data_IF_792009670788
#
_entry.id   IF_792009670788
#
_cell.length_a   1.000
_cell.length_b   1.000
_cell.length_c   1.000
_cell.angle_alpha   90.00
_cell.angle_beta   90.00
_cell.angle_gamma   90.00
#
_symmetry.space_group_name_H-M   'P 1'
#
loop_
_entity.id
_entity.type
_entity.pdbx_description
1 polymer ?
#
# COMPACT_ATOMS: atom_id res chain seq x y z
N UNK A 1 -7.82 1.57 -9.55
CA UNK A 1 -8.25 2.78 -8.21
C UNK A 1 -8.30 2.44 -6.89
N UNK A 2 -7.57 3.51 -6.15
CA UNK A 2 -7.11 3.54 -4.96
C UNK A 2 -8.00 3.46 -3.64
N UNK A 3 -8.53 4.23 -3.33
CA UNK A 3 -9.60 3.86 -2.20
C UNK A 3 -10.97 3.56 -2.55
N UNK A 4 -11.33 2.62 -1.68
CA UNK A 4 -12.42 2.29 -1.87
C UNK A 4 -13.58 2.73 -1.21
N UNK A 5 -13.87 3.08 -0.47
CA UNK A 5 -15.08 3.22 0.71
C UNK A 5 -15.71 4.89 -0.31
N UNK A 6 -15.17 5.95 -0.60
CA UNK A 6 -15.87 6.64 -1.63
C UNK A 6 -16.02 6.41 -2.99
N UNK A 7 -15.53 5.53 -3.59
CA UNK A 7 -14.97 5.20 -4.85
C UNK A 7 -16.29 4.13 -5.11
N UNK A 8 -16.90 3.48 -4.39
CA UNK A 8 -17.82 2.58 -4.21
C UNK A 8 -18.84 2.73 -4.00
N UNK A 9 -19.45 3.90 -3.28
CA UNK A 9 -20.66 4.65 -2.77
C UNK A 9 -20.67 5.76 -4.38
N UNK A 10 -20.08 6.42 -4.84
CA UNK A 10 -20.12 7.43 -6.49
C UNK A 10 -20.36 5.97 -7.23
N UNK A 11 -19.79 5.14 -7.56
CA UNK A 11 -20.22 3.85 -9.14
C UNK A 11 -21.79 3.64 -8.86
N UNK A 12 -22.08 3.08 -7.35
CA UNK A 12 -23.30 2.54 -7.41
C UNK A 12 -24.08 4.04 -7.73
N UNK A 13 -24.49 5.00 -7.36
CA UNK A 13 -25.32 5.85 -7.42
C UNK A 13 -25.25 6.22 -9.02
N UNK A 14 -24.61 5.89 -9.86
CA UNK A 14 -24.68 6.22 -11.74
C UNK A 14 -24.98 4.71 -12.52
N UNK A 15 -25.64 3.52 -11.17
CA UNK A 15 -26.20 2.48 -11.98
C UNK A 15 -27.43 2.74 -12.40
N UNK A 16 -27.70 1.70 -13.41
CA UNK A 16 -29.33 2.07 -14.27
C UNK A 16 -29.82 0.56 -13.55
N UNK A 17 -30.95 0.16 -13.39
CA UNK A 17 -31.51 -1.40 -13.41
C UNK A 17 -31.13 -2.59 -14.38
N UNK A 18 -30.41 -3.17 -13.46
CA UNK A 18 -29.86 -4.62 -13.88
C UNK A 18 -28.29 -4.53 -13.82
N UNK A 19 -27.87 -3.47 -13.46
CA UNK A 19 -26.54 -3.06 -13.29
C UNK A 19 -26.14 -3.66 -11.80
N UNK A 20 -24.63 -3.97 -12.09
CA UNK A 20 -23.89 -4.68 -10.21
C UNK A 20 -22.63 -3.57 -10.60
N UNK A 21 -22.12 -2.83 -10.11
CA UNK A 21 -20.61 -2.04 -9.68
C UNK A 21 -20.23 -2.87 -8.86
N UNK A 22 -18.97 -3.63 -9.24
CA UNK A 22 -18.31 -4.26 -8.16
C UNK A 22 -16.73 -3.92 -8.31
N UNK A 23 -15.94 -3.59 -7.21
CA UNK A 23 -14.82 -2.91 -7.04
C UNK A 23 -13.59 -3.85 -6.78
N UNK A 24 -12.47 -4.05 -8.01
CA UNK A 24 -11.24 -4.15 -7.91
C UNK A 24 -9.76 -3.66 -7.58
N UNK A 25 -8.87 -4.20 -7.13
CA UNK A 25 -7.50 -3.54 -7.05
C UNK A 25 -6.71 -4.42 -7.88
N UNK A 26 -6.13 -4.73 -8.77
CA UNK A 26 -4.45 -5.48 -8.74
C UNK A 26 -3.85 -4.71 -8.37
N UNK A 27 -2.62 -5.81 -7.52
CA UNK A 27 -1.33 -5.65 -6.68
C UNK A 27 -0.59 -5.67 -7.84
N UNK A 28 -0.55 -4.30 -9.00
CA UNK A 28 0.42 -4.14 -9.83
C UNK A 28 0.39 -2.81 -10.05
N UNK A 29 1.81 -2.17 -10.59
CA UNK A 29 2.06 -1.04 -10.74
C UNK A 29 3.23 -1.14 -11.03
N UNK A 30 3.93 0.10 -11.92
CA UNK A 30 5.08 0.65 -12.28
C UNK A 30 5.10 2.37 -12.06
N UNK A 31 6.48 2.42 -11.39
CA UNK A 31 6.98 3.83 -11.89
C UNK A 31 6.53 4.65 -12.99
N UNK A 32 5.79 5.64 -12.81
CA UNK A 32 5.67 6.20 -14.46
C UNK A 32 4.30 6.30 -14.26
N UNK A 33 3.95 7.34 -15.72
CA UNK A 33 2.34 7.55 -15.74
C UNK A 33 2.27 7.59 -17.07
N UNK A 34 0.85 7.57 -18.10
CA UNK A 34 0.46 7.11 -19.33
C UNK A 34 0.82 6.20 -20.16
N UNK A 35 0.06 6.46 -21.34
CA UNK A 35 0.14 5.48 -21.82
C UNK A 35 1.56 4.06 -22.29
N UNK A 36 2.97 5.21 -22.65
CA UNK A 36 3.88 4.31 -22.74
C UNK A 36 4.62 3.67 -21.95
N UNK A 37 4.02 3.74 -20.77
CA UNK A 37 4.30 2.97 -19.44
C UNK A 37 3.06 1.92 -19.67
N UNK A 38 2.50 1.58 -20.54
CA UNK A 38 1.35 0.46 -20.61
C UNK A 38 2.22 -0.91 -20.99
N UNK A 39 1.90 -1.96 -20.23
CA UNK A 39 2.47 -3.19 -20.43
C UNK A 39 1.60 -4.62 -19.91
N UNK A 40 1.01 -5.31 -21.30
CA UNK A 40 -0.01 -6.24 -21.62
C UNK A 40 0.80 -7.71 -20.07
N UNK A 41 1.95 -7.12 -19.94
CA UNK A 41 2.45 -8.04 -18.72
C UNK A 41 2.28 -7.79 -17.04
N UNK A 42 1.67 -6.76 -16.76
CA UNK A 42 1.40 -5.58 -15.74
C UNK A 42 1.03 -6.68 -14.38
N UNK A 43 -0.19 -7.44 -15.20
CA UNK A 43 -0.79 -8.21 -13.92
C UNK A 43 -0.21 -9.99 -13.64
N UNK A 44 0.63 -10.28 -14.52
CA UNK A 44 1.30 -11.29 -14.66
C UNK A 44 2.09 -11.50 -13.08
N UNK A 45 1.39 -12.24 -12.37
CA UNK A 45 1.83 -13.18 -10.94
C UNK A 45 1.55 -11.72 -9.79
N UNK A 46 0.29 -10.77 -10.43
CA UNK A 46 -0.03 -9.99 -9.03
C UNK A 46 -1.02 -10.92 -8.40
N UNK A 47 -1.49 -10.13 -7.30
CA UNK A 47 -2.47 -10.80 -6.71
C UNK A 47 -3.46 -9.38 -7.14
N UNK A 48 -5.02 -9.88 -7.15
CA UNK A 48 -6.05 -8.91 -6.92
C UNK A 48 -6.99 -9.14 -6.07
N UNK A 49 -6.76 -8.22 -5.31
CA UNK A 49 -8.27 -7.75 -4.26
C UNK A 49 -9.22 -7.36 -5.18
N UNK A 50 -10.70 -8.04 -4.83
CA UNK A 50 -11.74 -7.71 -5.11
C UNK A 50 -12.69 -7.65 -3.91
N UNK A 51 -13.20 -5.98 -3.89
CA UNK A 51 -14.38 -5.67 -2.82
C UNK A 51 -15.86 -5.51 -2.90
N UNK A 52 -16.75 -6.94 -2.76
CA UNK A 52 -17.81 -7.03 -3.00
C UNK A 52 -18.65 -6.48 -2.06
N UNK A 53 -20.10 -6.02 -2.52
CA UNK A 53 -20.65 -5.37 -1.73
C UNK A 53 -21.67 -6.19 -1.51
N UNK A 54 -22.49 -5.99 -0.53
CA UNK A 54 -24.06 -6.94 -0.20
C UNK A 54 -24.89 -7.30 -1.40
N UNK A 55 -25.08 -6.43 -2.08
CA UNK A 55 -25.81 -6.63 -3.90
C UNK A 55 -25.19 -6.87 -4.60
N UNK A 56 -23.99 -7.47 -4.48
CA UNK A 56 -23.45 -7.98 -5.95
C UNK A 56 -23.54 -9.30 -5.71
N UNK A 57 -24.18 -10.06 -6.95
CA UNK A 57 -24.52 -11.37 -7.07
C UNK A 57 -23.30 -12.43 -7.60
N UNK A 58 -23.16 -13.48 -6.05
CA UNK A 58 -22.03 -14.26 -6.58
C UNK A 58 -21.31 -14.76 -7.57
N UNK A 59 -22.47 -14.39 -9.23
CA UNK A 59 -22.14 -14.67 -10.48
C UNK A 59 -21.15 -13.03 -10.74
N UNK A 60 -21.29 -12.11 -10.24
CA UNK A 60 -20.66 -10.90 -11.30
C UNK A 60 -19.03 -11.60 -9.94
N UNK A 61 -19.00 -11.65 -9.05
CA UNK A 61 -18.08 -11.61 -7.78
C UNK A 61 -17.10 -13.13 -8.75
N UNK A 62 -17.64 -14.38 -9.10
CA UNK A 62 -16.75 -15.40 -9.20
C UNK A 62 -16.52 -14.82 -11.19
N UNK A 63 -17.07 -14.08 -11.92
CA UNK A 63 -16.85 -13.49 -13.17
C UNK A 63 -15.37 -12.63 -13.04
N UNK A 64 -15.00 -11.76 -12.18
CA UNK A 64 -14.44 -10.92 -11.65
C UNK A 64 -12.92 -11.86 -11.02
N UNK A 65 -13.42 -12.97 -10.71
CA UNK A 65 -12.46 -13.80 -10.08
C UNK A 65 -11.65 -14.46 -11.34
N UNK A 66 -12.45 -14.87 -12.40
CA UNK A 66 -11.95 -15.57 -13.42
C UNK A 66 -11.24 -14.96 -13.96
N UNK A 67 -11.76 -13.32 -14.56
CA UNK A 67 -11.59 -12.84 -15.63
C UNK A 67 -9.64 -12.16 -14.80
N UNK A 68 -9.93 -11.58 -13.46
CA UNK A 68 -8.40 -11.48 -13.10
C UNK A 68 -7.44 -12.51 -13.30
N UNK A 69 -7.85 -13.52 -13.31
CA UNK A 69 -6.86 -14.80 -13.50
C UNK A 69 -6.64 -15.19 -14.85
N UNK A 70 -7.54 -14.89 -15.59
CA UNK A 70 -6.95 -14.85 -17.25
C UNK A 70 -6.08 -13.96 -17.61
N UNK A 71 -6.36 -12.23 -16.97
CA UNK A 71 -5.44 -11.59 -17.10
C UNK A 71 -3.79 -12.10 -16.65
N UNK A 72 -3.45 -13.30 -15.82
CA UNK A 72 -2.48 -13.65 -15.08
C UNK A 72 -2.06 -13.30 -13.49
N UNK A 73 -2.90 -12.76 -13.30
CA UNK A 73 -3.00 -12.27 -12.18
C UNK A 73 -2.96 -14.32 -11.24
N UNK A 74 -2.17 -14.10 -9.85
CA UNK A 74 -1.68 -15.27 -9.31
C UNK A 74 -2.86 -15.70 -8.21
N UNK A 75 -3.39 -14.89 -7.62
CA UNK A 75 -4.65 -14.86 -6.51
C UNK A 75 -5.32 -14.55 -6.60
N UNK A 76 -6.76 -14.24 -6.36
CA UNK A 76 -8.02 -13.04 -5.90
C UNK A 76 -8.03 -13.53 -4.56
N UNK A 77 -8.45 -12.06 -3.67
CA UNK A 77 -8.82 -12.22 -2.34
C UNK A 77 -10.28 -11.61 -2.35
N UNK A 78 -11.11 -11.71 -1.71
CA UNK A 78 -12.25 -11.26 -1.32
C UNK A 78 -12.03 -10.35 0.00
N UNK A 79 -12.41 -8.61 -0.15
CA UNK A 79 -12.21 -8.31 0.97
C UNK A 79 -13.36 -6.88 1.20
N UNK A 80 -13.55 -6.47 2.64
CA UNK A 80 -14.35 -5.30 2.58
C UNK A 80 -13.81 -3.97 2.54
N UNK A 81 -14.85 -2.78 1.94
CA UNK A 81 -14.05 -2.19 1.96
C UNK A 81 -12.94 -0.96 2.95
N UNK A 82 -13.43 -1.33 4.29
CA UNK A 82 -12.62 -0.88 5.42
C UNK A 82 -11.49 -1.63 5.50
N UNK A 83 -10.97 -3.03 5.38
CA UNK A 83 -10.44 -3.85 5.09
C UNK A 83 -9.13 -3.74 3.69
N UNK A 84 -9.86 -2.98 2.70
CA UNK A 84 -8.99 -3.02 2.05
C UNK A 84 -8.21 -1.43 2.26
N UNK A 85 -9.10 -0.51 2.64
CA UNK A 85 -8.30 1.13 2.65
C UNK A 85 -7.51 0.37 3.90
N UNK A 86 -7.68 -0.12 4.80
CA UNK A 86 -6.66 -0.24 6.31
C UNK A 86 -5.83 -0.57 5.84
N UNK A 87 -5.56 -1.55 5.28
CA UNK A 87 -4.13 -2.16 4.28
C UNK A 87 -3.54 -1.92 3.61
N UNK A 88 -4.06 -1.25 2.52
CA UNK A 88 -3.39 0.15 1.94
C UNK A 88 -2.79 1.34 2.51
N UNK A 89 -3.40 1.45 3.75
CA UNK A 89 -2.87 2.22 4.53
C UNK A 89 -1.38 2.10 4.53
N UNK A 90 -1.40 0.64 5.67
CA UNK A 90 -0.39 0.23 6.21
C UNK A 90 0.63 0.13 5.04
N UNK A 91 0.65 -1.12 3.96
CA UNK A 91 1.05 -1.46 2.68
C UNK A 91 1.78 -0.89 2.17
N UNK A 92 1.20 0.64 1.49
CA UNK A 92 0.86 1.31 0.33
C UNK A 92 0.90 2.27 0.72
N UNK A 93 0.27 3.20 1.53
CA UNK A 93 0.52 4.72 2.08
C UNK A 93 1.79 5.17 2.82
N UNK A 94 1.84 4.28 4.48
CA UNK A 94 2.71 4.41 5.05
C UNK A 94 3.92 4.24 4.63
N UNK A 95 4.75 3.38 3.47
CA UNK A 95 5.78 3.24 3.20
C UNK A 95 6.09 4.17 2.42
N UNK A 96 5.56 5.25 1.76
CA UNK A 96 5.59 6.37 0.65
C UNK A 96 5.83 7.53 1.89
N UNK A 97 4.62 7.29 2.66
CA UNK A 97 5.32 8.64 3.99
C UNK A 97 6.34 8.69 4.48
N UNK A 98 7.34 7.09 5.13
CA UNK A 98 7.77 6.98 5.14
C UNK A 98 9.50 6.95 4.79
N UNK A 99 9.00 6.74 3.38
CA UNK A 99 10.43 7.33 2.44
C UNK A 99 10.30 8.70 1.92
N UNK A 100 9.30 9.44 2.09
CA UNK A 100 9.61 11.21 1.93
C UNK A 100 9.73 11.41 3.41
N UNK A 101 9.84 11.44 4.36
CA UNK A 101 10.02 11.96 5.72
C UNK A 101 11.51 11.70 5.87
N UNK A 102 12.08 10.79 5.47
CA UNK A 102 13.09 10.20 5.33
C UNK A 102 14.10 10.95 4.87
N UNK A 103 13.69 10.95 3.34
CA UNK A 103 14.34 12.38 2.31
C UNK A 103 14.10 14.05 2.95
N UNK A 104 12.95 13.94 3.38
CA UNK A 104 12.74 14.98 4.55
C UNK A 104 13.38 15.83 5.62
N UNK A 105 14.19 14.38 6.46
CA UNK A 105 14.68 14.58 7.28
C UNK A 105 16.11 15.75 7.40
N UNK A 106 16.16 16.60 8.73
CA UNK A 106 16.94 17.52 9.19
C UNK A 106 18.77 17.25 8.77
N UNK A 107 18.51 15.91 8.46
CA UNK A 107 19.86 14.97 8.41
C UNK A 107 20.76 15.25 6.88
N UNK A 108 20.02 15.62 6.12
CA UNK A 108 20.06 15.35 4.55
C UNK A 108 20.62 16.79 4.37
N UNK A 109 22.21 16.00 3.87
CA UNK A 109 22.73 17.19 3.78
C UNK A 109 23.99 17.27 2.14
N UNK A 110 24.45 18.19 1.71
CA UNK A 110 25.30 18.15 0.58
C UNK A 110 26.41 16.98 0.54
N UNK A 111 26.75 16.34 1.84
CA UNK A 111 27.16 14.95 1.28
C UNK A 111 26.56 13.60 1.58
N UNK A 112 25.61 13.92 2.08
CA UNK A 112 24.68 12.49 2.00
C UNK A 112 25.02 11.94 1.12
N UNK A 113 25.12 12.22 0.03
CA UNK A 113 25.24 11.55 -1.88
C UNK A 113 26.34 10.37 -1.56
N UNK A 114 27.55 11.05 -0.42
CA UNK A 114 28.96 9.62 -0.76
C UNK A 114 28.30 8.87 0.58
N UNK A 115 27.50 8.82 1.04
CA UNK A 115 27.12 7.54 2.42
C UNK A 115 25.96 6.94 1.87
N UNK A 116 25.58 7.28 0.53
CA UNK A 116 24.31 6.21 -0.01
C UNK A 116 24.83 5.16 -0.50
N UNK A 117 24.05 3.88 0.02
CA UNK A 117 24.51 2.37 0.03
C UNK A 117 23.03 1.76 -0.49
N UNK A 118 22.91 0.53 -1.18
CA UNK A 118 22.16 -0.17 -1.17
C UNK A 118 20.35 -0.17 -0.02
N UNK A 119 20.49 -0.25 0.68
CA UNK A 119 19.66 -0.10 1.96
C UNK A 119 18.99 1.41 2.11
N UNK A 120 19.43 2.33 1.99
CA UNK A 120 19.13 3.56 2.08
C UNK A 120 18.51 4.06 0.49
N UNK A 121 18.60 2.96 -0.87
CA UNK A 121 18.53 3.79 -1.41
C UNK A 121 17.08 2.65 -2.05
N UNK A 122 16.97 1.25 -1.15
CA UNK A 122 16.05 0.75 -1.52
C UNK A 122 14.94 1.19 -0.80
N UNK A 123 15.34 1.68 0.44
CA UNK A 123 14.47 2.83 1.30
C UNK A 123 13.45 3.70 0.76
N UNK A 124 14.20 4.48 0.24
CA UNK A 124 13.66 5.87 -0.62
C UNK A 124 13.59 6.03 -1.96
N UNK A 125 13.48 4.87 -2.27
CA UNK A 125 12.92 4.25 -3.81
C UNK A 125 11.68 5.18 -3.96
N UNK A 126 10.68 4.86 -3.31
CA UNK A 126 9.51 5.51 -3.72
C UNK A 126 9.37 7.07 -2.69
N UNK A 127 10.15 7.65 -3.03
CA UNK A 127 10.20 9.13 -2.14
C UNK A 127 9.58 10.04 -3.38
N UNK A 128 10.25 10.21 -4.28
CA UNK A 128 9.95 11.14 -5.93
C UNK A 128 9.22 10.44 -6.58
N UNK A 129 7.76 11.12 -5.86
CA UNK A 129 5.96 10.65 -6.04
C UNK A 129 5.74 12.04 -6.53
N UNK A 130 4.56 11.42 -7.59
CA UNK A 130 3.49 13.01 -8.00
C UNK A 130 2.70 14.10 -6.60
N UNK A 131 3.00 14.86 -6.44
CA UNK A 131 2.92 15.54 -5.71
C UNK A 131 1.55 15.73 -5.09
N UNK A 132 0.24 15.92 -6.51
CA UNK A 132 -1.20 15.93 -7.18
C UNK A 132 -1.71 14.58 -6.79
N UNK A 133 -1.28 13.17 -7.71
CA UNK A 133 -1.50 12.03 -7.39
C UNK A 133 -1.20 11.84 -5.71
N UNK A 134 -0.64 11.75 -5.27
CA UNK A 134 -0.23 11.30 -4.26
C UNK A 134 -1.36 12.09 -2.98
N UNK A 135 -1.24 13.16 -3.19
CA UNK A 135 -2.23 14.67 -2.02
C UNK A 135 -3.92 13.26 -1.72
N UNK A 136 -4.10 13.47 -3.18
CA UNK A 136 -5.80 12.95 -3.22
C UNK A 136 -6.06 11.85 -2.55
N UNK A 137 -4.62 10.69 -2.90
CA UNK A 137 -4.85 9.64 -2.64
C UNK A 137 -4.46 9.33 -0.53
N UNK A 138 -3.65 10.09 -0.12
CA UNK A 138 -3.60 10.20 1.32
C UNK A 138 -4.93 11.55 1.80
N UNK A 139 -5.72 11.98 1.49
CA UNK A 139 -6.45 12.83 1.74
C UNK A 139 -7.89 11.96 1.50
N UNK A 140 -7.87 11.34 0.71
CA UNK A 140 -8.81 9.67 0.27
C UNK A 140 -8.92 9.12 1.79
N UNK A 141 -8.09 8.61 2.07
CA UNK A 141 -7.99 7.84 3.69
C UNK A 141 -6.93 8.19 4.47
N UNK A 142 -7.14 9.34 4.68
CA UNK A 142 -6.87 10.44 6.00
C UNK A 142 -6.65 9.61 7.18
N UNK A 143 -7.84 8.93 7.65
CA UNK A 143 -7.88 8.92 8.86
C UNK A 143 -6.79 7.63 9.18
N UNK A 144 -6.83 6.61 8.20
CA UNK A 144 -6.62 5.23 8.31
C UNK A 144 -4.92 5.70 8.11
N UNK A 145 -5.18 6.46 7.23
CA UNK A 145 -3.03 7.37 7.01
C UNK A 145 -2.37 7.50 8.42
N UNK A 146 -3.42 8.61 8.94
CA UNK A 146 -2.63 8.80 10.41
C UNK A 146 -2.33 8.39 11.44
N UNK A 147 -3.69 7.10 11.50
CA UNK A 147 -3.38 5.94 12.94
C UNK A 147 -2.11 4.92 12.53
N UNK A 148 -1.88 4.78 10.60
CA UNK A 148 -0.76 3.87 10.99
C UNK A 148 0.50 4.61 10.75
N UNK A 149 0.79 6.59 10.73
CA UNK A 149 2.22 6.81 11.34
C UNK A 149 1.85 7.06 12.98
N UNK A 150 0.77 6.84 13.31
CA UNK A 150 1.25 6.80 14.86
C UNK A 150 1.43 5.64 15.53
N UNK A 151 0.92 4.88 15.15
CA UNK A 151 1.66 3.11 15.03
C UNK A 151 3.27 3.28 14.67
N UNK A 152 3.46 3.55 13.61
CA UNK A 152 4.99 3.74 13.45
C UNK A 152 5.69 4.22 14.10
N UNK A 153 5.03 5.78 14.71
CA UNK A 153 6.12 6.58 15.37
C UNK A 153 6.43 5.83 16.98
N UNK A 154 4.49 5.25 17.13
CA UNK A 154 5.16 4.08 18.47
C UNK A 154 6.46 2.84 18.44
N UNK A 155 6.55 2.33 17.37
CA UNK A 155 7.30 1.65 16.69
C UNK A 155 8.84 2.50 17.05
N UNK A 156 9.17 3.51 16.42
CA UNK A 156 10.17 3.80 16.55
C UNK A 156 10.92 4.25 17.93
N UNK A 157 9.52 5.17 18.64
CA UNK A 157 9.97 4.74 20.08
C UNK A 157 10.40 4.36 20.59
N UNK A 158 10.46 2.50 20.65
CA UNK A 158 10.48 1.56 21.28
C UNK A 158 12.08 1.17 21.09
N UNK A 159 12.34 1.48 19.29
CA UNK A 159 13.79 1.78 19.55
C UNK A 159 14.78 2.32 19.73
N UNK A 160 14.01 3.93 19.83
CA UNK A 160 14.61 5.00 20.54
C UNK A 160 14.71 4.87 21.85
N UNK A 161 14.21 4.24 22.35
CA UNK A 161 14.31 4.23 23.73
C UNK A 161 15.32 2.77 24.49
N UNK A 162 14.58 1.85 23.50
CA UNK A 162 16.08 1.08 24.01
C UNK A 162 17.66 1.10 23.65
N UNK A 163 17.25 2.18 22.71
CA UNK A 163 19.05 2.67 22.04
C UNK A 163 19.30 3.48 23.01
N UNK A 164 18.24 4.44 23.92
CA UNK A 164 18.92 5.37 24.60
C UNK A 164 19.72 4.74 26.00
N UNK A 165 18.52 3.17 26.35
CA UNK A 165 18.46 3.02 27.39
C UNK A 165 19.58 1.59 27.52
N UNK A 166 20.68 1.63 26.71
CA UNK A 166 21.58 0.48 26.04
C UNK A 166 21.08 -0.68 26.43
N UNK A 167 19.66 -0.90 26.24
CA UNK A 167 18.85 -2.36 25.92
C UNK A 167 18.86 -3.47 25.09
N UNK A 168 19.96 -3.93 24.75
CA UNK A 168 20.45 -4.98 23.51
C UNK A 168 19.81 -5.79 23.10
N UNK A 169 19.23 -6.45 24.27
CA UNK A 169 18.16 -8.05 24.49
C UNK A 169 16.89 -7.50 23.82
N UNK A 170 16.46 -5.72 24.23
CA UNK A 170 15.10 -5.39 23.64
C UNK A 170 15.45 -4.89 22.32
N UNK A 171 16.34 -4.60 21.86
CA UNK A 171 16.57 -4.58 20.20
C UNK A 171 16.39 -5.94 19.73
N UNK A 172 17.52 -6.92 20.15
CA UNK A 172 16.95 -8.02 19.53
C UNK A 172 15.51 -8.60 19.21
N UNK A 173 15.29 -8.84 20.72
CA UNK A 173 13.23 -9.23 20.65
C UNK A 173 12.92 -8.42 19.33
N UNK A 174 13.15 -6.66 19.15
CA UNK A 174 12.42 -5.98 18.17
C UNK A 174 13.00 -6.64 16.58
N UNK A 175 14.22 -6.71 16.31
CA UNK A 175 14.53 -7.25 15.16
C UNK A 175 14.16 -8.66 14.79
N UNK A 176 13.85 -9.72 15.67
CA UNK A 176 13.66 -11.45 15.70
C UNK A 176 12.11 -11.10 15.15
N UNK A 177 11.12 -10.28 16.01
CA UNK A 177 10.03 -10.03 15.56
C UNK A 177 9.50 -9.68 14.14
N UNK A 178 10.34 -8.96 13.94
CA UNK A 178 9.91 -8.15 12.72
C UNK A 178 10.75 -9.26 11.44
N UNK A 179 12.09 -9.68 11.77
CA UNK A 179 12.35 -11.00 10.67
C UNK A 179 11.44 -11.91 10.87
N UNK A 180 10.78 -12.46 11.64
CA UNK A 180 9.85 -13.64 11.70
C UNK A 180 8.42 -13.16 10.62
N UNK A 181 7.95 -12.10 10.80
CA UNK A 181 7.12 -11.27 9.74
C UNK A 181 7.67 -11.25 8.37
N UNK A 182 8.77 -10.93 8.17
CA UNK A 182 9.30 -10.79 6.88
C UNK A 182 8.91 -12.26 5.89
N UNK A 183 9.62 -13.06 6.78
CA UNK A 183 9.59 -14.44 6.22
C UNK A 183 8.46 -15.16 5.78
N UNK A 184 7.34 -14.63 6.68
CA UNK A 184 5.80 -15.25 6.41
C UNK A 184 5.32 -14.57 5.30
N UNK A 185 5.60 -13.35 4.51
CA UNK A 185 5.92 -12.79 3.31
C UNK A 185 6.23 -13.43 2.06
N UNK A 186 7.64 -13.81 2.57
CA UNK A 186 8.81 -13.63 1.14
C UNK A 186 9.20 -15.10 1.29
#
# INVERSE_FOLDING_TARGET
AGIKNDMISRGQALLKDGMEFISGHPMAGRQGSGLGMSDAHIFQNANYIIVPEKHNTQAAVSWLEQFALALGCKHTVQVTPEQHDATIAYTSNLPHVTAVALMDSASFDDKTKYFVAGSFRDGTRVADINPELWCNLFLANREKVADEIDKYMEQLALWRDALRGDDGEKLKELMRKAGARRRELF
#
